data_IF_552104653781
#
_entry.id   IF_552104653781
#
_cell.length_a   1.000
_cell.length_b   1.000
_cell.length_c   1.000
_cell.angle_alpha   90.00
_cell.angle_beta   90.00
_cell.angle_gamma   90.00
#
_symmetry.space_group_name_H-M   'P 1'
#
loop_
_entity.id
_entity.type
_entity.pdbx_description
1 polymer ?
#
# COMPACT_ATOMS: atom_id res chain seq x y z
N UNK A 1 -5.04 10.70 28.11
CA UNK A 1 -3.73 10.56 28.45
C UNK A 1 -3.16 9.42 28.66
N UNK A 2 -2.93 8.14 28.00
CA UNK A 2 -2.34 6.96 29.14
C UNK A 2 -0.84 6.96 29.31
N UNK A 3 -0.43 6.74 30.65
CA UNK A 3 0.31 6.93 30.67
C UNK A 3 1.42 5.97 30.39
N UNK A 4 3.15 6.95 29.66
CA UNK A 4 3.77 5.88 28.83
C UNK A 4 4.54 4.99 30.24
N UNK A 5 4.11 3.49 30.08
CA UNK A 5 5.58 3.06 30.85
C UNK A 5 6.20 2.82 30.38
N UNK A 6 7.48 2.42 30.98
CA UNK A 6 9.20 2.60 31.42
C UNK A 6 9.33 1.27 30.93
N UNK A 7 8.74 0.62 29.99
CA UNK A 7 9.05 -0.83 29.81
C UNK A 7 8.91 -0.99 28.02
N UNK A 8 9.86 -2.09 28.10
CA UNK A 8 9.36 -2.44 26.92
C UNK A 8 8.35 -3.12 26.13
N UNK A 9 7.27 -2.79 25.12
CA UNK A 9 6.30 -3.03 24.96
C UNK A 9 6.48 -4.29 23.71
N UNK A 10 5.63 -5.38 23.58
CA UNK A 10 5.37 -5.71 22.63
C UNK A 10 4.14 -5.72 21.71
N UNK A 11 4.12 -5.45 20.61
CA UNK A 11 2.75 -4.54 19.50
C UNK A 11 2.51 -5.51 18.22
N UNK A 12 0.89 -6.63 18.36
CA UNK A 12 1.23 -7.26 17.70
C UNK A 12 0.76 -6.48 16.30
N UNK A 13 1.11 -6.33 15.04
CA UNK A 13 0.38 -5.56 13.91
C UNK A 13 0.86 -6.54 12.89
N UNK A 14 0.29 -5.70 11.32
CA UNK A 14 0.43 -6.08 10.55
C UNK A 14 1.46 -5.54 9.41
N UNK A 15 2.07 -5.82 8.33
CA UNK A 15 3.00 -5.51 7.31
C UNK A 15 1.99 -4.64 6.26
N UNK A 16 2.26 -3.54 5.92
CA UNK A 16 2.05 -2.84 5.44
C UNK A 16 2.50 -2.45 3.74
N UNK A 17 3.64 -3.45 3.34
CA UNK A 17 4.33 -3.21 2.62
C UNK A 17 3.24 -3.73 1.46
N UNK A 18 3.94 -2.98 -0.04
CA UNK A 18 2.81 -3.16 -1.52
C UNK A 18 2.68 -5.02 -2.04
N UNK A 19 3.60 -5.53 -1.42
CA UNK A 19 3.34 -6.90 -1.87
C UNK A 19 2.10 -7.93 -1.60
N UNK A 20 1.07 -6.95 -0.70
CA UNK A 20 -0.15 -7.76 -0.01
C UNK A 20 -0.05 -9.24 1.05
N UNK A 21 1.17 -9.25 1.50
CA UNK A 21 1.22 -10.39 2.21
C UNK A 21 0.40 -10.23 3.74
N UNK A 22 0.24 -9.13 4.11
CA UNK A 22 -0.16 -8.88 5.17
C UNK A 22 0.29 -9.49 6.85
N UNK A 23 1.85 -9.79 6.39
CA UNK A 23 2.60 -10.71 7.63
C UNK A 23 2.21 -9.88 8.89
N UNK A 24 2.45 -10.75 9.35
CA UNK A 24 2.13 -10.85 11.30
C UNK A 24 3.34 -10.02 11.41
N UNK A 25 3.90 -9.10 12.30
CA UNK A 25 4.85 -8.32 13.07
C UNK A 25 4.91 -8.06 14.33
N UNK A 26 5.25 -8.99 15.00
CA UNK A 26 6.28 -8.68 16.07
C UNK A 26 6.91 -7.22 16.60
N UNK A 27 6.48 -5.64 17.08
CA UNK A 27 7.03 -4.78 17.26
C UNK A 27 7.65 -4.77 18.45
N UNK A 28 8.85 -4.22 18.64
CA UNK A 28 9.09 -3.69 19.97
C UNK A 28 9.43 -2.82 20.21
N UNK A 29 8.19 -1.72 21.02
CA UNK A 29 8.17 -0.62 21.34
C UNK A 29 9.27 -0.20 22.75
N UNK A 30 10.04 0.79 22.81
CA UNK A 30 10.64 1.43 23.95
C UNK A 30 10.25 3.03 23.98
N UNK A 31 10.10 3.49 25.10
CA UNK A 31 10.27 4.97 25.03
C UNK A 31 9.26 5.24 24.02
N UNK A 32 8.39 4.57 23.45
CA UNK A 32 7.82 5.45 22.61
C UNK A 32 8.19 5.06 20.98
N UNK A 33 9.31 4.67 20.76
CA UNK A 33 10.36 4.08 19.48
C UNK A 33 10.48 2.72 19.57
N UNK A 34 10.14 2.95 18.43
CA UNK A 34 10.18 0.91 17.61
C UNK A 34 11.67 0.51 17.51
N UNK A 35 12.23 -0.13 18.60
CA UNK A 35 13.65 -0.85 18.67
C UNK A 35 13.59 -2.07 17.94
N UNK A 36 12.82 -2.85 17.71
CA UNK A 36 13.07 -4.15 16.79
C UNK A 36 11.50 -4.63 16.12
N UNK A 37 11.87 -5.05 14.66
CA UNK A 37 10.27 -5.56 14.21
C UNK A 37 10.64 -7.01 13.97
N UNK A 38 10.14 -7.99 14.53
CA UNK A 38 10.64 -9.43 14.76
C UNK A 38 8.94 -9.60 13.83
N UNK A 39 9.65 -11.14 13.12
CA UNK A 39 8.38 -12.05 12.82
C UNK A 39 7.10 -12.62 14.20
N UNK A 40 6.25 -13.01 13.83
CA UNK A 40 5.23 -13.54 15.12
C UNK A 40 5.97 -15.02 15.01
N UNK A 41 5.52 -15.96 16.21
CA UNK A 41 5.87 -17.19 16.60
C UNK A 41 5.05 -18.09 16.26
N UNK A 42 4.08 -17.58 15.47
CA UNK A 42 2.80 -18.66 14.51
C UNK A 42 3.28 -19.79 14.04
N UNK A 43 2.58 -20.47 13.79
CA UNK A 43 3.04 -22.13 12.84
C UNK A 43 3.01 -21.67 11.90
N UNK A 44 2.17 -20.76 11.39
CA UNK A 44 1.85 -20.78 10.10
C UNK A 44 3.39 -19.88 9.02
N UNK A 45 3.82 -20.67 7.86
CA UNK A 45 5.20 -20.03 7.76
C UNK A 45 4.79 -19.07 6.76
N UNK A 46 3.47 -19.44 6.33
CA UNK A 46 3.12 -17.80 4.90
C UNK A 46 3.01 -16.24 6.08
N UNK A 47 2.68 -15.85 7.03
CA UNK A 47 2.41 -14.78 7.32
C UNK A 47 4.25 -14.51 8.15
N UNK A 48 4.99 -14.89 7.77
CA UNK A 48 6.58 -14.45 8.20
C UNK A 48 6.65 -13.12 7.58
N UNK A 49 7.40 -12.67 8.46
CA UNK A 49 7.96 -11.56 8.08
C UNK A 49 8.90 -11.54 7.23
N UNK A 50 9.29 -11.00 5.61
CA UNK A 50 9.92 -11.04 5.50
C UNK A 50 11.41 -10.07 5.92
N UNK A 51 12.72 -9.14 4.93
CA UNK A 51 13.82 -8.67 5.61
C UNK A 51 12.63 -7.40 4.93
N UNK A 52 11.65 -7.01 3.82
CA UNK A 52 11.31 -6.09 4.17
C UNK A 52 10.55 -5.23 5.28
N UNK A 53 10.06 -6.39 5.55
CA UNK A 53 8.77 -6.06 6.56
C UNK A 53 9.18 -6.12 7.87
N UNK A 54 11.12 -6.61 8.60
CA UNK A 54 11.86 -6.44 9.76
C UNK A 54 12.59 -4.91 9.33
N UNK A 55 12.75 -4.34 7.88
CA UNK A 55 13.40 -3.21 8.08
C UNK A 55 12.48 -2.05 7.67
N UNK A 56 11.00 -2.08 8.23
CA UNK A 56 10.25 -0.94 8.08
C UNK A 56 10.80 -0.07 9.54
N UNK A 57 11.33 -0.60 10.33
CA UNK A 57 11.92 0.42 10.98
C UNK A 57 12.64 1.81 10.85
N UNK A 58 13.68 1.29 9.32
CA UNK A 58 15.26 2.35 9.23
C UNK A 58 14.15 3.30 8.33
N UNK A 59 12.78 2.44 7.79
CA UNK A 59 12.22 3.73 7.00
C UNK A 59 11.58 4.78 7.63
N UNK A 60 10.55 4.05 8.84
CA UNK A 60 9.98 4.69 9.84
C UNK A 60 10.41 6.25 10.55
N UNK A 61 12.06 5.84 10.62
CA UNK A 61 12.82 7.02 11.25
C UNK A 61 14.08 7.24 10.37
N UNK A 62 13.60 7.05 8.77
CA UNK A 62 15.06 8.14 7.81
C UNK A 62 14.53 9.45 7.73
N UNK A 63 15.81 10.12 8.19
CA UNK A 63 16.37 11.48 8.06
C UNK A 63 15.53 11.97 7.07
N UNK A 64 15.17 11.89 5.62
CA UNK A 64 15.03 12.24 4.70
C UNK A 64 13.10 11.95 4.76
N UNK A 65 12.25 11.31 5.73
CA UNK A 65 11.18 11.16 5.45
C UNK A 65 10.01 12.57 5.66
N UNK A 66 9.13 12.61 4.67
CA UNK A 66 8.57 13.67 4.92
C UNK A 66 6.98 13.21 5.72
N UNK A 67 7.25 14.12 6.71
CA UNK A 67 6.41 13.98 8.06
C UNK A 67 5.16 15.21 8.39
N UNK A 68 5.29 16.23 7.37
CA UNK A 68 4.41 17.72 7.23
C UNK A 68 4.10 17.34 5.68
N UNK A 69 3.00 18.11 5.55
CA UNK A 69 2.43 18.62 4.12
C UNK A 69 3.17 19.59 3.66
N UNK A 70 3.91 19.26 2.61
CA UNK A 70 5.10 20.03 1.84
C UNK A 70 3.51 21.06 0.33
N UNK A 71 4.30 22.37 0.34
CA UNK A 71 3.75 22.92 -0.91
C UNK A 71 4.63 23.40 -1.73
N UNK A 72 4.21 22.79 -3.00
CA UNK A 72 5.54 23.59 -4.20
C UNK A 72 5.25 25.05 -4.03
N UNK A 73 6.75 25.83 -4.59
CA UNK A 73 6.64 27.08 -4.06
C UNK A 73 7.45 27.80 -5.45
N UNK A 74 8.37 26.63 -6.03
CA UNK A 74 9.28 27.05 -7.40
C UNK A 74 8.38 26.20 -8.31
N UNK A 75 9.35 26.45 -9.70
CA UNK A 75 8.28 25.75 -11.21
C UNK A 75 8.64 24.49 -10.95
N UNK A 76 7.62 23.67 -11.59
CA UNK A 76 7.67 22.13 -11.53
C UNK A 76 8.98 21.53 -12.13
N UNK A 77 9.31 20.72 -11.19
CA UNK A 77 10.75 19.99 -11.63
C UNK A 77 11.97 20.81 -10.95
N UNK A 78 11.69 21.88 -10.68
CA UNK A 78 12.94 22.74 -9.67
C UNK A 78 12.66 21.45 -8.21
N UNK A 79 12.07 20.86 -7.59
CA UNK A 79 12.02 20.54 -6.31
C UNK A 79 12.38 21.28 -5.10
N UNK A 80 11.58 22.68 -5.25
CA UNK A 80 11.65 23.78 -3.76
C UNK A 80 10.00 23.59 -3.53
N UNK A 81 9.90 23.49 -2.46
CA UNK A 81 8.87 23.44 -1.32
C UNK A 81 9.08 23.77 -0.18
N UNK A 82 7.73 24.17 0.24
CA UNK A 82 7.62 24.87 1.81
C UNK A 82 6.60 23.86 2.55
N UNK A 83 7.01 23.39 3.97
CA UNK A 83 6.32 23.40 4.86
C UNK A 83 4.98 24.14 5.06
N UNK A 84 3.80 23.15 5.03
CA UNK A 84 2.57 24.16 5.61
C UNK A 84 1.62 23.09 6.49
N UNK A 85 0.77 23.64 7.44
CA UNK A 85 -0.43 22.94 7.78
C UNK A 85 -1.00 22.16 7.09
N UNK A 86 -1.72 21.29 8.16
CA UNK A 86 -2.87 20.59 7.70
C UNK A 86 -3.84 20.77 6.99
N UNK A 87 -4.37 21.77 7.69
CA UNK A 87 -5.57 22.71 7.86
C UNK A 87 -5.40 22.90 6.16
N UNK A 88 -4.14 23.85 5.70
CA UNK A 88 -3.84 24.47 4.82
C UNK A 88 -3.91 23.60 3.68
N UNK A 89 -2.98 22.34 3.87
CA UNK A 89 -3.42 21.44 2.63
C UNK A 89 -4.73 20.71 2.38
N UNK A 90 -5.35 20.27 3.36
CA UNK A 90 -6.89 20.03 3.31
C UNK A 90 -7.88 20.94 2.51
N UNK A 91 -7.84 22.21 2.63
CA UNK A 91 -8.37 23.24 2.35
C UNK A 91 -7.83 23.55 0.91
N UNK A 92 -6.76 23.41 0.68
CA UNK A 92 -6.37 23.47 -0.77
C UNK A 92 -6.52 22.88 -1.75
N UNK A 93 -6.70 21.09 -1.17
CA UNK A 93 -6.85 20.38 -1.69
C UNK A 93 -8.30 20.44 -2.27
N UNK A 94 -9.28 20.47 -1.05
CA UNK A 94 -10.91 20.62 -1.18
C UNK A 94 -11.37 21.78 -2.12
N UNK A 95 -10.78 22.36 -2.14
CA UNK A 95 -11.05 23.84 -2.59
C UNK A 95 -10.39 23.40 -4.92
N UNK A 96 -9.47 22.57 -4.75
CA UNK A 96 -9.23 22.43 -6.12
C UNK A 96 -10.44 21.22 -6.81
N UNK A 97 -10.57 20.37 -6.14
CA UNK A 97 -11.12 19.52 -6.39
C UNK A 97 -12.50 19.99 -6.48
N UNK A 98 -13.36 21.27 -5.98
CA UNK A 98 -14.69 21.90 -5.77
C UNK A 98 -14.17 22.51 -7.54
N UNK A 99 -13.28 23.33 -7.63
CA UNK A 99 -13.08 24.46 -8.85
C UNK A 99 -12.94 23.74 -9.93
N UNK A 100 -12.21 22.59 -9.99
CA UNK A 100 -12.25 21.85 -10.96
C UNK A 100 -13.24 21.18 -11.29
N UNK A 101 -14.32 20.57 -10.76
CA UNK A 101 -15.56 20.38 -10.74
C UNK A 101 -16.69 21.01 -11.00
N UNK A 102 -16.96 22.27 -10.57
CA UNK A 102 -17.75 23.23 -11.46
C UNK A 102 -17.30 24.23 -12.35
N UNK A 103 -15.79 23.83 -12.79
CA UNK A 103 -15.51 24.42 -14.27
C UNK A 103 -15.92 24.05 -14.85
N UNK A 104 -15.10 22.52 -14.86
CA UNK A 104 -14.74 21.59 -16.41
C UNK A 104 -16.19 20.33 -16.16
N UNK A 105 -16.90 19.97 -14.65
CA UNK A 105 -17.23 18.64 -14.10
C UNK A 105 -16.42 17.65 -13.78
N UNK A 106 -17.25 16.48 -13.19
CA UNK A 106 -16.03 15.67 -12.59
C UNK A 106 -14.86 15.13 -13.45
N UNK A 107 -15.63 14.50 -14.76
CA UNK A 107 -15.03 14.22 -16.15
C UNK A 107 -13.45 14.52 -16.08
N UNK A 108 -13.50 15.95 -15.76
CA UNK A 108 -11.85 16.56 -15.84
C UNK A 108 -10.61 16.10 -14.35
N UNK A 109 -11.28 15.34 -13.84
CA UNK A 109 -10.65 14.61 -12.56
C UNK A 109 -10.36 13.32 -12.96
N UNK A 110 -8.82 13.19 -13.17
CA UNK A 110 -8.28 11.65 -13.55
C UNK A 110 -7.58 11.33 -12.12
N UNK A 111 -8.06 10.04 -11.70
CA UNK A 111 -7.61 9.39 -10.98
C UNK A 111 -6.44 8.30 -11.58
N UNK A 112 -5.34 8.43 -11.22
CA UNK A 112 -4.30 7.00 -11.79
C UNK A 112 -3.94 6.76 -11.03
N UNK A 113 -4.36 5.34 -10.61
CA UNK A 113 -4.20 4.99 -9.08
C UNK A 113 -3.44 3.61 -9.70
N UNK A 114 -1.99 2.82 -8.46
CA UNK A 114 -1.19 1.55 -8.78
C UNK A 114 -1.42 1.02 -7.06
N UNK A 115 -0.58 0.01 -7.07
CA UNK A 115 -0.75 -0.80 -5.87
C UNK A 115 -0.17 -0.01 -5.17
N UNK A 116 0.18 -0.70 -3.53
CA UNK A 116 1.08 0.26 -2.22
C UNK A 116 0.11 -0.35 -1.29
N UNK A 117 -0.09 0.45 -0.21
CA UNK A 117 -0.38 -0.06 1.13
C UNK A 117 -1.98 -0.74 0.77
N UNK A 118 -1.98 -2.35 0.91
CA UNK A 118 -3.08 -2.87 0.61
C UNK A 118 -3.95 -3.32 1.87
N UNK A 119 -3.54 -2.62 2.89
CA UNK A 119 -4.23 -3.09 4.14
C UNK A 119 -5.48 -2.62 4.42
N UNK A 120 -6.05 -1.99 5.92
CA UNK A 120 -7.04 -1.64 6.47
C UNK A 120 -7.52 -0.32 5.55
N UNK A 121 -6.47 0.89 5.72
CA UNK A 121 -6.45 1.95 5.27
C UNK A 121 -5.77 2.27 3.63
N UNK A 122 -6.89 1.03 2.49
CA UNK A 122 -6.13 0.85 1.57
C UNK A 122 -5.95 2.37 0.91
N UNK A 123 -4.96 2.86 0.51
CA UNK A 123 -4.92 4.84 0.19
C UNK A 123 -6.20 4.75 -1.25
N UNK A 124 -6.02 3.94 -2.10
CA UNK A 124 -6.64 4.06 -3.23
C UNK A 124 -8.43 3.80 -3.06
N UNK A 125 -8.79 2.95 -2.30
CA UNK A 125 -10.32 2.97 -2.22
C UNK A 125 -10.66 4.11 -1.17
N UNK A 126 -9.70 4.90 -0.04
CA UNK A 126 -10.09 6.04 0.49
C UNK A 126 -10.43 7.23 -0.52
N UNK A 127 -9.80 6.81 -1.62
CA UNK A 127 -9.71 8.37 -2.25
C UNK A 127 -10.98 7.99 -3.10
N UNK A 128 -10.94 6.71 -3.65
CA UNK A 128 -11.68 6.19 -4.78
C UNK A 128 -13.41 6.46 -4.06
N UNK A 129 -13.72 6.19 -2.94
CA UNK A 129 -14.57 7.02 -1.87
C UNK A 129 -14.82 8.06 -2.01
N UNK A 130 -14.09 8.92 -1.98
CA UNK A 130 -13.72 10.86 -1.81
C UNK A 130 -14.22 11.19 -2.99
N UNK A 131 -14.12 10.58 -4.16
CA UNK A 131 -13.86 11.37 -5.77
C UNK A 131 -15.52 10.72 -5.74
N UNK A 132 -15.88 9.38 -5.35
CA UNK A 132 -17.04 8.91 -6.16
C UNK A 132 -18.33 9.86 -5.41
N UNK A 133 -18.64 9.69 -3.99
CA UNK A 133 -19.25 10.84 -2.72
C UNK A 133 -18.87 12.09 -3.40
N UNK A 134 -18.10 12.68 -3.92
CA UNK A 134 -17.61 13.92 -4.64
C UNK A 134 -18.44 13.88 -5.64
N UNK A 135 -19.35 13.35 -6.43
CA UNK A 135 -19.65 13.34 -7.88
C UNK A 135 -19.21 12.68 -9.01
N UNK A 136 -18.03 11.70 -8.59
CA UNK A 136 -17.48 10.87 -9.69
C UNK A 136 -15.99 11.70 -10.07
N UNK A 137 -15.72 11.01 -11.08
CA UNK A 137 -13.90 10.92 -11.98
C UNK A 137 -14.08 10.44 -13.10
N UNK A 138 -12.99 10.54 -13.88
CA UNK A 138 -12.08 9.52 -15.18
C UNK A 138 -11.32 8.58 -14.29
N UNK A 139 -11.25 7.68 -14.81
CA UNK A 139 -10.33 6.65 -14.15
C UNK A 139 -9.56 5.96 -15.04
N UNK A 140 -8.21 5.17 -15.00
CA UNK A 140 -7.47 4.59 -16.05
C UNK A 140 -7.98 2.83 -15.89
N UNK A 141 -8.32 2.51 -16.83
CA UNK A 141 -8.70 1.15 -16.93
C UNK A 141 -7.27 0.53 -16.68
N UNK A 142 -7.81 -0.79 -16.36
CA UNK A 142 -6.67 -2.11 -15.81
C UNK A 142 -5.95 -2.00 -14.81
N UNK A 143 -5.00 -2.28 -15.19
CA UNK A 143 -3.74 -2.85 -13.81
C UNK A 143 -2.35 -3.15 -14.25
N UNK A 144 -1.88 -1.90 -14.52
CA UNK A 144 -0.51 -1.50 -14.73
C UNK A 144 0.30 -3.18 -15.44
N UNK A 145 0.34 -3.80 -14.43
CA UNK A 145 1.27 -5.40 -14.39
C UNK A 145 0.65 -6.34 -14.93
N UNK A 146 -0.86 -6.41 -15.07
CA UNK A 146 -1.81 -7.48 -14.89
C UNK A 146 -2.61 -7.59 -15.79
N UNK A 147 -2.69 -6.74 -17.28
CA UNK A 147 -3.69 -6.81 -17.80
C UNK A 147 -3.82 -7.24 -18.79
N UNK A 148 -2.38 -8.15 -19.45
CA UNK A 148 -2.57 -9.22 -20.27
C UNK A 148 -3.20 -10.35 -19.41
N UNK A 149 -3.25 -10.62 -18.25
CA UNK A 149 -3.26 -11.67 -17.75
C UNK A 149 -4.53 -11.76 -17.60
N UNK A 150 -5.47 -10.67 -16.94
CA UNK A 150 -6.86 -10.11 -16.43
C UNK A 150 -7.69 -10.76 -17.93
N UNK A 151 -7.10 -10.14 -19.00
CA UNK A 151 -7.24 -10.15 -20.74
C UNK A 151 -7.35 -12.22 -20.79
N UNK A 152 -6.38 -12.20 -20.66
CA UNK A 152 -6.64 -13.92 -21.04
C UNK A 152 -7.36 -14.57 -19.98
N UNK A 153 -7.33 -14.65 -18.45
CA UNK A 153 -8.25 -14.89 -18.19
C UNK A 153 -9.90 -15.04 -18.55
N UNK A 154 -10.32 -13.65 -18.51
CA UNK A 154 -11.12 -13.60 -19.15
C UNK A 154 -11.47 -13.91 -20.58
N UNK A 155 -10.80 -14.42 -21.55
CA UNK A 155 -11.28 -14.47 -22.77
C UNK A 155 -11.16 -16.22 -22.80
N UNK A 156 -10.33 -17.24 -21.90
CA UNK A 156 -10.66 -18.33 -21.36
C UNK A 156 -11.12 -18.69 -20.40
N UNK A 157 -11.70 -18.25 -19.10
CA UNK A 157 -12.11 -18.99 -18.33
C UNK A 157 -13.36 -18.04 -18.26
N UNK A 158 -13.68 -17.02 -18.65
CA UNK A 158 -14.98 -15.80 -18.54
C UNK A 158 -14.89 -15.51 -17.39
N UNK A 159 -13.95 -15.09 -16.43
CA UNK A 159 -13.67 -14.71 -15.29
C UNK A 159 -12.34 -13.84 -14.98
N UNK A 160 -12.55 -13.37 -13.79
CA UNK A 160 -11.05 -12.59 -13.70
C UNK A 160 -10.26 -12.67 -12.23
N UNK A 161 -10.93 -14.14 -11.69
CA UNK A 161 -10.58 -14.47 -10.19
C UNK A 161 -10.15 -16.09 -10.73
N UNK A 162 -9.56 -16.77 -11.36
CA UNK A 162 -8.94 -18.26 -11.42
C UNK A 162 -8.43 -18.79 -11.31
N UNK A 163 -8.09 -19.87 -10.54
CA UNK A 163 -6.76 -20.46 -9.73
C UNK A 163 -7.03 -21.18 -8.81
N UNK A 164 -6.30 -21.90 -8.34
CA UNK A 164 -5.55 -22.77 -6.81
C UNK A 164 -4.88 -21.76 -6.12
N UNK A 165 -5.69 -22.38 -4.69
CA UNK A 165 -4.80 -21.58 -3.71
C UNK A 165 -3.61 -22.67 -3.91
N UNK A 166 -2.38 -21.85 -2.88
CA UNK A 166 -1.23 -22.61 -3.06
C UNK A 166 -0.60 -24.02 -2.15
N UNK A 167 -1.69 -24.06 -1.55
CA UNK A 167 -1.84 -25.69 -0.63
C UNK A 167 -1.70 -26.43 -1.30
N UNK A 168 -2.43 -26.00 -2.67
CA UNK A 168 -2.71 -27.38 -3.84
C UNK A 168 -0.83 -27.54 -4.54
N UNK A 169 -0.14 -26.79 -4.63
CA UNK A 169 0.80 -27.08 -4.83
C UNK A 169 1.66 -28.24 -4.53
N UNK A 170 1.43 -28.41 -2.88
CA UNK A 170 1.74 -29.74 -2.50
C UNK A 170 0.97 -30.73 -2.56
N UNK A 171 0.24 -30.74 -3.90
CA UNK A 171 -0.68 -32.19 -3.91
C UNK A 171 -0.23 -32.49 -5.51
N UNK A 172 0.90 -30.90 -5.66
CA UNK A 172 1.10 -31.49 -7.14
C UNK A 172 2.34 -32.50 -7.47
N UNK A 173 2.74 -33.25 -8.83
CA UNK A 173 3.20 -34.30 -8.79
C UNK A 173 4.58 -33.15 -9.85
N UNK A 174 4.05 -32.53 -9.98
CA UNK A 174 4.84 -31.94 -11.31
C UNK A 174 4.74 -30.04 -11.54
N UNK A 175 5.43 -29.46 -10.98
CA UNK A 175 5.18 -27.81 -10.92
C UNK A 175 6.12 -27.39 -11.77
N UNK A 176 5.04 -26.76 -12.90
CA UNK A 176 6.15 -25.90 -13.77
C UNK A 176 6.64 -24.35 -13.58
N UNK A 177 7.67 -23.81 -13.35
CA UNK A 177 7.89 -22.37 -13.39
C UNK A 177 8.23 -21.79 -14.84
N UNK A 178 6.67 -21.21 -15.18
CA UNK A 178 6.96 -20.69 -16.69
C UNK A 178 6.69 -19.10 -16.34
N UNK A 179 8.49 -18.80 -16.52
CA UNK A 179 8.59 -17.18 -16.30
C UNK A 179 8.51 -16.67 -14.93
N UNK A 180 8.38 -17.52 -13.72
CA UNK A 180 8.15 -17.22 -12.87
C UNK A 180 8.75 -17.83 -11.56
N UNK A 181 9.62 -16.57 -10.83
CA UNK A 181 10.82 -17.04 -9.85
C UNK A 181 10.09 -16.44 -8.44
N UNK A 182 9.36 -17.20 -7.50
CA UNK A 182 8.53 -16.51 -6.37
C UNK A 182 9.62 -15.97 -5.44
N UNK A 183 10.84 -16.78 -5.01
CA UNK A 183 12.08 -16.07 -4.64
C UNK A 183 12.34 -14.90 -4.85
N UNK A 184 12.88 -14.04 -5.90
CA UNK A 184 12.98 -13.21 -6.44
C UNK A 184 11.91 -11.88 -6.15
N UNK A 185 10.69 -12.13 -6.77
CA UNK A 185 9.55 -11.60 -6.98
C UNK A 185 8.29 -11.48 -5.77
N UNK A 186 9.16 -11.85 -4.19
CA UNK A 186 8.09 -11.73 -3.54
C UNK A 186 6.96 -10.90 -3.42
N UNK A 187 5.80 -11.11 -4.22
CA UNK A 187 4.33 -10.19 -3.79
C UNK A 187 3.24 -10.50 -2.92
N UNK A 188 3.48 -11.98 -2.11
CA UNK A 188 2.46 -12.19 -0.81
C UNK A 188 3.76 -12.96 -0.16
N UNK A 189 3.57 -13.15 1.12
CA UNK A 189 4.36 -13.98 2.53
C UNK A 189 4.77 -14.82 2.36
N UNK A 190 4.37 -15.60 0.80
CA UNK A 190 4.44 -16.98 0.82
C UNK A 190 5.29 -17.67 -0.13
N UNK A 191 6.47 -16.45 -0.64
CA UNK A 191 7.69 -16.88 -1.42
C UNK A 191 8.51 -17.59 -0.87
#
# INVERSE_FOLDING_TARGET
>A
MTGLTTGENVVMTTCTSHCGGVCILKVHVKDGQITRIETDDGPEPQYRACVRGRAYRQRVYAPDRIIYPLCRVGDRGKGEFKRISWDEALDKVAGEIKRVRTTYGPAAMLYIQSGGDVTWLHNRKTIDRLLCMSGGYSRDWGWLSHDGLLYAMAATYGTFTEGSMREDLLHSRLIIMWGWDPATTIQETNC
#
